data_IF_042174485012
#
_entry.id   IF_042174485012
#
_cell.length_a   1.000
_cell.length_b   1.000
_cell.length_c   1.000
_cell.angle_alpha   90.00
_cell.angle_beta   90.00
_cell.angle_gamma   90.00
#
_symmetry.space_group_name_H-M   'P 1'
#
loop_
_entity.id
_entity.type
_entity.pdbx_description
1 polymer ?
#
# COMPACT_ATOMS: atom_id res chain seq x y z
N UNK A 1 -17.57 -20.98 18.82
CA UNK A 1 -16.16 -20.42 18.56
C UNK A 1 -15.74 -19.35 17.91
N UNK A 2 -15.55 -18.32 18.06
CA UNK A 2 -15.48 -17.35 16.89
C UNK A 2 -14.21 -17.10 17.18
N UNK A 3 -13.20 -17.45 16.15
CA UNK A 3 -11.99 -17.41 16.01
C UNK A 3 -11.71 -15.55 15.45
N UNK A 4 -11.31 -14.66 16.73
CA UNK A 4 -11.12 -13.09 16.51
C UNK A 4 -9.47 -13.28 15.82
N UNK A 5 -9.90 -13.39 14.86
CA UNK A 5 -8.18 -13.15 14.49
C UNK A 5 -7.93 -11.64 14.94
N UNK A 6 -6.98 -11.42 15.54
CA UNK A 6 -6.41 -10.05 16.00
C UNK A 6 -5.57 -9.20 14.90
N UNK A 7 -6.26 -7.87 14.46
CA UNK A 7 -5.87 -7.42 13.05
C UNK A 7 -5.11 -5.92 13.70
N UNK A 8 -4.31 -5.50 13.02
CA UNK A 8 -3.74 -4.14 13.75
C UNK A 8 -3.09 -3.44 12.54
N UNK A 9 -3.66 -2.56 12.23
CA UNK A 9 -3.29 -1.52 11.39
C UNK A 9 -2.25 -0.17 12.08
N UNK A 10 -0.86 -0.63 12.12
CA UNK A 10 -0.32 0.52 12.47
C UNK A 10 0.06 1.81 11.60
N UNK A 11 0.03 3.11 11.86
CA UNK A 11 0.68 3.89 11.59
C UNK A 11 1.61 4.01 12.12
N UNK A 12 3.00 3.90 11.67
CA UNK A 12 3.96 3.90 12.85
C UNK A 12 4.31 5.71 11.90
N UNK A 13 4.35 6.91 12.61
CA UNK A 13 5.26 7.66 12.21
C UNK A 13 6.66 7.39 12.36
N UNK A 14 7.51 7.42 11.42
CA UNK A 14 9.12 6.54 11.66
C UNK A 14 10.02 7.63 12.08
N UNK A 15 9.74 8.81 12.66
CA UNK A 15 10.42 9.82 13.45
C UNK A 15 11.62 9.55 13.91
N UNK A 16 11.76 8.13 13.81
CA UNK A 16 12.99 6.90 14.79
C UNK A 16 13.40 5.42 14.81
N UNK A 17 14.10 5.54 13.51
CA UNK A 17 14.18 4.02 14.15
C UNK A 17 15.50 3.72 13.15
N UNK A 18 16.60 3.80 14.09
CA UNK A 18 18.06 3.38 13.80
C UNK A 18 17.94 1.48 13.62
N UNK A 19 18.34 1.21 12.67
CA UNK A 19 18.05 -0.07 12.59
C UNK A 19 17.03 -1.03 12.32
N UNK A 20 17.12 -1.24 10.80
CA UNK A 20 16.04 -2.26 10.37
C UNK A 20 17.23 -3.44 9.80
N UNK A 21 17.01 -4.62 10.44
CA UNK A 21 17.92 -5.94 9.32
C UNK A 21 17.81 -6.15 8.40
N UNK A 22 19.20 -6.64 7.86
CA UNK A 22 19.08 -6.95 6.39
C UNK A 22 18.53 -8.99 6.09
N UNK A 23 17.09 -8.34 6.19
CA UNK A 23 16.82 -9.70 5.52
C UNK A 23 16.47 -9.56 4.17
N UNK A 24 17.33 -10.60 3.00
CA UNK A 24 17.80 -10.50 1.91
C UNK A 24 16.54 -12.04 1.52
N UNK A 25 15.56 -10.95 0.38
CA UNK A 25 15.00 -12.00 -0.18
C UNK A 25 13.49 -11.48 -0.69
N UNK A 26 13.45 -11.09 -2.07
CA UNK A 26 12.79 -11.04 -2.76
C UNK A 26 11.71 -9.83 -2.65
N UNK A 27 11.80 -8.74 -2.56
CA UNK A 27 10.91 -7.45 -2.34
C UNK A 27 10.95 -7.09 -4.03
N UNK A 28 10.36 -6.80 -5.22
CA UNK A 28 10.42 -6.58 -6.03
C UNK A 28 10.53 -4.88 -6.19
N UNK A 29 11.13 -3.80 -5.05
CA UNK A 29 11.73 -2.83 -4.76
C UNK A 29 13.31 -3.13 -4.24
N UNK A 30 14.23 -3.46 -5.36
CA UNK A 30 15.33 -2.88 -4.85
C UNK A 30 15.78 -1.35 -5.17
N UNK A 31 15.53 -1.02 -3.98
CA UNK A 31 15.72 0.37 -3.53
C UNK A 31 17.06 0.72 -2.44
N UNK A 32 17.74 1.59 -2.80
CA UNK A 32 18.76 2.30 -1.70
C UNK A 32 18.19 2.37 -0.47
N UNK A 33 18.73 2.14 1.16
CA UNK A 33 17.88 2.76 2.09
C UNK A 33 17.59 4.42 2.14
N UNK A 34 18.53 5.01 1.61
CA UNK A 34 18.49 6.22 1.57
C UNK A 34 17.00 6.56 0.69
N UNK A 35 16.86 5.56 -0.07
CA UNK A 35 15.63 6.14 -0.88
C UNK A 35 14.23 5.85 0.01
N UNK A 36 14.37 4.71 0.18
CA UNK A 36 13.35 4.17 1.51
C UNK A 36 13.07 5.37 2.33
N UNK A 37 14.48 5.37 3.49
CA UNK A 37 14.29 6.95 4.26
C UNK A 37 13.47 8.34 4.37
N UNK A 38 13.91 8.66 3.06
CA UNK A 38 13.01 9.86 2.37
C UNK A 38 11.80 9.76 1.90
N UNK A 39 11.60 8.99 1.35
CA UNK A 39 10.03 8.52 1.18
C UNK A 39 9.24 8.14 2.12
N UNK A 40 9.68 7.96 3.79
CA UNK A 40 9.45 7.42 4.66
C UNK A 40 8.71 9.08 5.83
N UNK A 41 9.95 9.49 5.20
CA UNK A 41 9.74 11.13 5.90
C UNK A 41 8.86 11.79 4.85
N UNK A 42 8.73 11.37 4.01
CA UNK A 42 7.46 12.28 2.78
C UNK A 42 6.15 12.04 2.82
N UNK A 43 6.34 10.48 3.11
CA UNK A 43 4.85 9.56 2.74
C UNK A 43 4.24 9.47 4.47
N UNK A 44 2.90 9.16 4.09
CA UNK A 44 2.21 8.67 5.76
C UNK A 44 2.43 6.56 5.01
N UNK A 45 3.26 5.95 5.25
CA UNK A 45 3.94 4.95 5.68
C UNK A 45 2.99 3.77 6.84
N UNK A 46 2.98 2.78 6.30
CA UNK A 46 1.60 1.52 6.86
C UNK A 46 2.05 0.49 6.73
N UNK A 47 2.62 -0.18 7.74
CA UNK A 47 2.74 -1.58 7.49
C UNK A 47 1.76 -2.60 7.97
N UNK A 48 1.73 -3.64 6.97
CA UNK A 48 0.15 -4.18 7.42
C UNK A 48 0.73 -5.46 8.53
N UNK A 49 0.06 -5.48 9.86
CA UNK A 49 0.13 -7.28 10.08
C UNK A 49 -0.70 -7.93 9.94
N UNK A 50 -0.32 -9.33 9.90
CA UNK A 50 -1.40 -9.96 10.45
C UNK A 50 -0.62 -10.98 11.69
N UNK A 51 -1.74 -10.90 12.56
CA UNK A 51 -0.94 -11.70 14.06
C UNK A 51 0.10 -10.90 14.37
N UNK A 52 1.80 -11.63 14.70
CA UNK A 52 2.47 -10.80 14.27
C UNK A 52 3.67 -11.06 13.23
N UNK A 53 3.19 -11.21 11.95
CA UNK A 53 3.61 -11.01 10.89
C UNK A 53 3.77 -10.09 10.22
N UNK A 54 4.67 -9.18 9.68
CA UNK A 54 4.63 -8.41 8.24
C UNK A 54 4.07 -8.94 7.01
N UNK A 55 2.93 -9.19 6.61
CA UNK A 55 2.47 -9.54 5.06
C UNK A 55 2.40 -8.36 4.51
N UNK A 56 3.04 -6.90 4.29
CA UNK A 56 2.96 -5.85 3.32
C UNK A 56 3.50 -4.51 3.82
N UNK A 57 3.14 -3.40 3.30
CA UNK A 57 3.00 -2.31 3.07
C UNK A 57 2.28 -1.60 2.52
N UNK A 58 2.20 -0.43 2.59
CA UNK A 58 1.37 0.90 1.36
C UNK A 58 1.72 2.65 2.23
N UNK A 59 2.41 3.09 0.94
CA UNK A 59 2.47 4.79 1.70
C UNK A 59 1.39 5.78 0.63
N UNK A 60 1.11 6.22 1.05
CA UNK A 60 0.30 7.19 0.96
C UNK A 60 0.81 9.04 0.98
N UNK A 61 0.98 9.39 -0.28
CA UNK A 61 1.55 11.05 -0.63
C UNK A 61 0.09 11.48 -0.25
N UNK A 62 -0.06 13.12 0.00
CA UNK A 62 -0.95 13.86 0.66
C UNK A 62 -0.42 14.81 -1.17
N UNK A 63 -1.58 14.87 -1.71
CA UNK A 63 -1.65 15.73 -2.99
C UNK A 63 -2.14 17.05 -3.00
N UNK A 64 -2.47 17.71 -2.01
CA UNK A 64 -2.81 18.84 -1.25
C UNK A 64 -4.77 18.38 -2.01
N UNK A 65 -5.62 19.29 -1.37
CA UNK A 65 -7.03 19.81 -1.32
C UNK A 65 -7.75 18.42 -1.17
N UNK A 66 -7.62 17.44 0.09
CA UNK A 66 -8.13 16.49 0.16
C UNK A 66 -8.07 15.33 -1.20
N UNK A 67 -6.52 15.57 -2.25
CA UNK A 67 -6.54 14.37 -2.86
C UNK A 67 -5.57 13.42 -2.41
N UNK A 68 -5.15 12.18 -2.74
CA UNK A 68 -4.48 11.49 -2.20
C UNK A 68 -3.94 10.22 -2.72
N UNK A 69 -2.76 10.01 -2.87
CA UNK A 69 -2.16 8.67 -4.20
C UNK A 69 -1.37 7.69 -3.21
N UNK A 70 -2.01 6.65 -3.45
CA UNK A 70 -1.43 5.33 -3.07
C UNK A 70 -0.24 5.02 -3.73
N UNK A 71 0.51 4.68 -3.11
CA UNK A 71 1.74 4.16 -3.93
C UNK A 71 2.42 2.87 -2.95
N UNK A 72 2.89 1.84 -3.55
CA UNK A 72 3.68 1.40 -3.22
C UNK A 72 3.11 -0.14 -2.45
N UNK A 73 1.34 -0.49 -2.73
CA UNK A 73 0.75 -1.27 -2.08
C UNK A 73 1.04 -2.53 -2.50
N UNK A 74 1.62 -3.28 -1.30
CA UNK A 74 1.43 -4.92 -1.71
C UNK A 74 1.54 -5.69 -0.82
N UNK A 75 1.26 -6.83 -0.88
CA UNK A 75 0.72 -8.22 0.19
C UNK A 75 1.54 -9.41 -0.15
N UNK A 76 1.94 -10.06 0.65
CA UNK A 76 2.83 -11.40 0.70
C UNK A 76 2.02 -12.24 -0.20
N UNK A 77 2.40 -12.72 -1.40
CA UNK A 77 1.41 -13.83 -1.82
C UNK A 77 0.88 -14.90 -1.16
N UNK A 78 1.57 -15.16 0.02
CA UNK A 78 0.67 -16.42 0.50
C UNK A 78 -0.58 -15.64 1.62
N UNK A 79 -0.93 -14.57 1.10
CA UNK A 79 -1.72 -13.73 1.99
C UNK A 79 -2.67 -13.04 1.13
N UNK A 80 -2.54 -13.12 -0.30
CA UNK A 80 -3.62 -12.57 -1.60
C UNK A 80 -4.42 -13.57 -1.37
N UNK A 81 -5.33 -13.12 -2.22
CA UNK A 81 -7.36 -14.01 -2.50
C UNK A 81 -7.82 -13.59 -1.35
N UNK A 82 -7.37 -13.33 0.00
CA UNK A 82 -8.15 -13.97 1.16
C UNK A 82 -8.91 -12.77 1.33
N UNK A 83 -8.53 -11.75 0.80
CA UNK A 83 -9.72 -10.80 0.88
C UNK A 83 -9.12 -9.08 1.90
N UNK A 84 -7.69 -9.51 1.82
CA UNK A 84 -6.82 -8.30 2.83
C UNK A 84 -6.85 -7.09 1.65
N UNK A 85 -6.30 -7.31 0.75
CA UNK A 85 -6.53 -6.50 -0.41
C UNK A 85 -7.64 -5.35 -0.33
N UNK A 86 -9.12 -5.56 -0.39
CA UNK A 86 -10.35 -4.70 -0.38
C UNK A 86 -10.18 -4.49 1.44
N UNK A 87 -9.78 -5.43 2.28
CA UNK A 87 -10.27 -4.91 3.69
C UNK A 87 -8.89 -3.32 3.78
N UNK A 88 -8.08 -3.58 3.57
CA UNK A 88 -6.69 -2.57 3.55
C UNK A 88 -7.27 -1.45 3.11
N UNK A 89 -7.64 -1.22 1.45
CA UNK A 89 -7.94 -0.31 0.87
C UNK A 89 -9.56 0.89 1.42
N UNK A 90 -10.16 0.35 1.94
CA UNK A 90 -10.89 0.47 2.53
C UNK A 90 -10.53 1.08 3.93
N UNK A 91 -9.93 0.32 4.65
CA UNK A 91 -8.98 1.15 6.42
C UNK A 91 -8.58 2.56 5.88
N UNK A 92 -7.75 2.43 4.83
CA UNK A 92 -7.18 3.80 3.96
C UNK A 92 -7.99 4.55 4.03
N UNK A 93 -8.78 4.56 2.79
CA UNK A 93 -9.88 5.40 2.58
C UNK A 93 -11.08 5.96 3.77
N UNK A 94 -11.09 5.21 4.91
CA UNK A 94 -11.68 5.69 5.84
C UNK A 94 -10.95 6.72 6.93
N UNK A 95 -9.49 6.18 6.97
CA UNK A 95 -8.48 6.90 8.04
C UNK A 95 -8.89 8.25 7.27
N UNK A 96 -8.86 8.92 5.55
CA UNK A 96 -9.28 10.00 5.10
C UNK A 96 -10.29 10.46 4.98
N UNK A 97 -11.88 10.79 5.61
CA UNK A 97 -13.20 10.97 5.00
C UNK A 97 -13.34 11.82 4.74
N UNK A 98 -12.84 13.02 4.44
CA UNK A 98 -12.62 14.30 3.50
C UNK A 98 -12.18 14.30 2.38
N UNK A 99 -11.36 12.96 2.21
CA UNK A 99 -10.99 12.93 0.72
C UNK A 99 -11.60 12.84 -0.87
N UNK A 100 -11.32 13.76 -0.83
CA UNK A 100 -12.01 13.39 -2.71
C UNK A 100 -11.83 12.55 -3.63
N UNK A 101 -10.66 12.79 -4.16
CA UNK A 101 -10.18 11.77 -4.87
C UNK A 101 -9.38 10.78 -4.45
N UNK A 102 -8.72 9.35 -5.08
CA UNK A 102 -7.64 8.77 -4.58
C UNK A 102 -7.51 8.37 -5.77
N UNK A 103 -5.92 8.14 -6.23
CA UNK A 103 -4.95 7.51 -7.09
C UNK A 103 -4.24 6.72 -7.02
N UNK A 104 -4.15 5.78 -8.09
CA UNK A 104 -2.90 4.47 -8.22
C UNK A 104 -2.20 4.42 -9.32
N UNK A 105 -1.20 4.27 -9.58
CA UNK A 105 -0.67 3.43 -10.76
C UNK A 105 -0.58 2.05 -10.46
N UNK A 106 -1.23 1.03 -11.11
CA UNK A 106 -1.04 -0.40 -11.77
C UNK A 106 -0.29 -0.63 -13.19
N UNK A 107 0.71 -1.64 -13.31
CA UNK A 107 1.43 -2.04 -14.77
C UNK A 107 -0.03 -2.51 -15.50
N UNK A 108 0.39 -1.86 -16.64
CA UNK A 108 -0.83 -2.15 -17.68
C UNK A 108 -1.15 -3.44 -18.20
N UNK A 109 0.19 -4.47 -17.94
CA UNK A 109 -0.49 -5.99 -18.02
C UNK A 109 -1.37 -6.95 -16.77
N UNK A 110 -1.46 -5.58 -15.86
CA UNK A 110 -1.30 -6.37 -14.32
C UNK A 110 -3.38 -6.85 -14.73
N UNK A 111 -3.79 -7.51 -15.32
CA UNK A 111 -5.45 -7.43 -15.89
C UNK A 111 -6.19 -7.81 -14.09
N UNK A 112 -5.19 -8.71 -13.37
CA UNK A 112 -5.58 -9.06 -11.82
C UNK A 112 -6.04 -7.50 -10.93
N UNK A 113 -4.88 -6.54 -11.08
CA UNK A 113 -4.98 -5.59 -10.10
C UNK A 113 -5.96 -4.58 -10.95
N UNK A 114 -5.97 -4.77 -12.35
CA UNK A 114 -7.17 -3.90 -12.89
C UNK A 114 -8.68 -4.22 -12.39
N UNK A 115 -9.37 -5.44 -12.53
CA UNK A 115 -10.23 -5.89 -11.75
C UNK A 115 -10.19 -5.50 -10.46
N UNK A 116 -9.44 -5.81 -9.78
CA UNK A 116 -8.91 -5.51 -8.32
C UNK A 116 -9.90 -3.81 -8.20
N UNK A 117 -9.22 -3.26 -8.76
CA UNK A 117 -9.26 -1.65 -8.64
C UNK A 117 -11.12 -1.59 -8.76
N UNK A 118 -10.76 -2.05 -10.00
CA UNK A 118 -12.42 -1.78 -10.71
C UNK A 118 -13.65 -1.98 -10.05
N UNK A 119 -13.64 -3.30 -9.30
CA UNK A 119 -14.44 -3.83 -7.88
C UNK A 119 -14.08 -2.84 -6.59
N UNK A 120 -13.98 -1.98 -6.36
CA UNK A 120 -13.72 -1.50 -5.97
C UNK A 120 -13.98 0.37 -6.05
N UNK A 121 -14.31 0.57 -6.98
CA UNK A 121 -14.91 1.75 -7.50
C UNK A 121 -13.85 2.77 -9.03
N UNK A 122 -12.87 2.36 -8.26
CA UNK A 122 -11.55 3.07 -9.06
C UNK A 122 -11.96 2.61 -10.75
N UNK A 123 -11.72 3.83 -11.32
CA UNK A 123 -11.60 4.36 -12.99
C UNK A 123 -10.43 4.21 -13.49
N UNK A 124 -10.38 4.15 -14.77
CA UNK A 124 -8.67 3.79 -15.62
C UNK A 124 -8.86 4.88 -16.08
N UNK A 125 -8.61 6.04 -15.97
CA UNK A 125 -8.31 7.55 -16.36
C UNK A 125 -7.07 7.41 -17.41
N UNK A 126 -6.42 6.92 -17.69
CA UNK A 126 -5.43 7.04 -18.58
C UNK A 126 -4.22 6.11 -18.75
N UNK A 127 -3.20 5.81 -19.08
CA UNK A 127 -1.71 4.94 -19.34
C UNK A 127 -1.14 5.30 -19.73
N UNK A 128 0.24 5.11 -19.79
CA UNK A 128 1.76 6.05 -20.60
C UNK A 128 1.55 5.21 -21.81
N UNK A 129 1.97 5.39 -23.13
CA UNK A 129 1.89 5.05 -24.38
C UNK A 129 3.10 4.17 -24.49
N UNK A 130 2.27 2.51 -24.44
CA UNK A 130 4.06 1.85 -25.16
C UNK A 130 4.94 2.35 -26.10
N UNK A 131 5.50 3.27 -25.87
CA UNK A 131 6.44 3.53 -27.37
C UNK A 131 7.38 2.36 -27.20
N UNK A 132 7.25 2.33 -28.73
CA UNK A 132 8.05 0.87 -29.07
C UNK A 132 9.61 1.41 -29.13
#
# INVERSE_FOLDING_TARGET
MRHNSFWRFRKKHFGGLREVPRSHDTNPVNEPFERLLRKIEFFLHYTIWVEDEIIGGNDIRDLQDERYRIIRIFISIKYQNKGFGTRIMQLIEKEFPLATEWSLDTPHLNKRNHHFYEKLGYMKVGGTPNFR
#
